data_IF_247947856738
#
_entry.id   IF_247947856738
#
_cell.length_a   1.000
_cell.length_b   1.000
_cell.length_c   1.000
_cell.angle_alpha   90.00
_cell.angle_beta   90.00
_cell.angle_gamma   90.00
#
_symmetry.space_group_name_H-M   'P 1'
#
loop_
_entity.id
_entity.type
_entity.pdbx_description
1 polymer ?
#
# COMPACT_ATOMS: atom_id res chain seq x y z
N UNK A 1 -16.77 32.84 8.18
CA UNK A 1 -16.71 31.78 7.21
C UNK A 1 -15.82 30.18 7.30
N UNK A 2 -14.39 30.45 8.23
CA UNK A 2 -13.50 29.42 8.52
C UNK A 2 -14.60 28.58 9.80
N UNK A 3 -14.46 29.58 10.73
CA UNK A 3 -15.06 28.72 11.86
C UNK A 3 -16.73 28.23 12.08
N UNK A 4 -17.49 28.49 10.94
CA UNK A 4 -18.83 28.26 10.55
C UNK A 4 -18.21 26.62 9.61
N UNK A 5 -17.87 26.31 8.76
CA UNK A 5 -17.29 25.36 8.64
C UNK A 5 -17.04 24.24 9.78
N UNK A 6 -16.06 24.63 10.61
CA UNK A 6 -15.59 24.17 11.61
C UNK A 6 -16.52 23.41 12.34
N UNK A 7 -17.62 24.66 12.78
CA UNK A 7 -18.74 24.46 13.70
C UNK A 7 -20.07 23.59 12.93
N UNK A 8 -19.76 23.08 11.83
CA UNK A 8 -20.74 22.65 10.90
C UNK A 8 -19.93 21.05 10.77
N UNK A 9 -18.60 20.49 10.59
CA UNK A 9 -18.20 19.34 10.62
C UNK A 9 -18.31 18.38 11.34
N UNK A 10 -18.95 17.20 10.38
CA UNK A 10 -19.76 16.07 11.12
C UNK A 10 -18.77 15.07 11.59
N UNK A 11 -17.18 15.56 10.81
CA UNK A 11 -15.90 14.74 11.61
C UNK A 11 -15.40 15.53 12.44
N UNK A 12 -15.47 16.37 13.60
CA UNK A 12 -14.58 17.48 14.01
C UNK A 12 -14.50 16.70 15.38
N UNK A 13 -15.42 15.63 15.81
CA UNK A 13 -15.91 14.73 16.95
C UNK A 13 -14.97 13.09 16.87
N UNK A 14 -14.02 13.59 15.59
CA UNK A 14 -13.32 12.40 15.64
C UNK A 14 -11.71 12.96 15.79
N UNK A 15 -11.43 14.31 15.75
CA UNK A 15 -10.19 14.80 16.00
C UNK A 15 -9.52 14.10 17.64
N UNK A 16 -10.47 14.20 18.40
CA UNK A 16 -10.27 13.88 19.48
C UNK A 16 -9.78 12.32 19.88
N UNK A 17 -9.93 11.78 18.68
CA UNK A 17 -9.21 10.10 18.65
C UNK A 17 -7.92 9.82 18.34
N UNK A 18 -7.27 11.15 17.55
CA UNK A 18 -6.14 11.33 17.76
C UNK A 18 -5.20 12.05 18.66
N UNK A 19 -3.97 12.20 18.74
CA UNK A 19 -3.01 12.14 19.57
C UNK A 19 -2.10 12.81 18.54
N UNK A 20 -2.02 14.52 18.75
CA UNK A 20 -1.64 15.37 17.66
C UNK A 20 -1.23 16.33 19.09
N UNK A 21 0.42 16.63 19.51
CA UNK A 21 0.71 17.93 20.12
C UNK A 21 0.43 18.74 19.54
N UNK A 22 -0.28 19.82 21.03
CA UNK A 22 -0.49 21.32 20.73
C UNK A 22 0.22 22.21 20.14
N UNK A 23 -0.57 22.82 18.80
CA UNK A 23 0.12 24.12 18.02
C UNK A 23 0.37 23.69 17.25
N UNK A 24 -0.03 21.88 16.61
CA UNK A 24 0.80 21.65 15.66
C UNK A 24 -0.08 20.88 14.33
N UNK A 25 -0.52 21.93 13.31
CA UNK A 25 -1.39 20.90 11.77
C UNK A 25 -0.78 20.15 10.89
N UNK A 26 -1.16 19.04 11.69
CA UNK A 26 -0.93 17.80 10.93
C UNK A 26 -1.33 17.36 9.83
N UNK A 27 -0.67 17.36 8.58
CA UNK A 27 -1.15 17.31 6.90
C UNK A 27 -0.15 16.54 6.51
N UNK A 28 0.52 15.78 7.55
CA UNK A 28 1.50 14.68 6.31
C UNK A 28 0.90 13.13 6.96
N UNK A 29 -0.55 13.16 6.75
CA UNK A 29 -1.36 11.73 7.14
C UNK A 29 -0.84 10.82 6.01
N UNK A 30 -0.43 10.61 5.15
CA UNK A 30 -0.26 10.25 3.98
C UNK A 30 1.07 9.63 3.97
N UNK A 31 1.58 10.15 4.72
CA UNK A 31 3.23 9.19 4.61
C UNK A 31 2.95 8.62 6.26
N UNK A 32 2.90 9.41 7.53
CA UNK A 32 2.73 8.72 8.37
C UNK A 32 1.55 9.20 9.29
N UNK A 33 0.49 8.18 9.36
CA UNK A 33 -0.74 8.45 10.43
C UNK A 33 -0.49 9.16 11.61
N UNK A 34 -0.90 10.41 12.22
CA UNK A 34 -0.99 10.60 13.70
C UNK A 34 -1.40 9.05 15.15
N UNK A 35 -0.88 9.01 15.70
CA UNK A 35 -1.41 7.77 16.68
C UNK A 35 -2.78 8.08 16.95
N UNK A 36 -3.33 7.48 16.82
CA UNK A 36 -4.42 7.01 17.52
C UNK A 36 -4.22 6.61 18.85
N UNK A 37 -5.36 6.50 19.94
CA UNK A 37 -5.36 6.87 21.40
C UNK A 37 -6.24 5.42 21.48
N UNK A 38 -6.93 4.52 20.17
CA UNK A 38 -7.09 3.20 20.32
C UNK A 38 -6.02 1.67 20.10
N UNK A 39 -5.20 2.60 19.10
CA UNK A 39 -3.54 1.93 18.85
C UNK A 39 -2.91 1.82 20.14
N UNK A 40 -3.13 3.05 20.81
CA UNK A 40 -2.10 2.92 22.00
C UNK A 40 -2.61 2.07 23.07
N UNK A 41 -3.95 2.34 23.26
CA UNK A 41 -4.80 1.12 24.39
C UNK A 41 -4.75 -0.17 23.42
N UNK A 42 -4.11 -0.34 22.23
CA UNK A 42 -4.30 -1.73 21.42
C UNK A 42 -2.91 -2.57 21.73
N UNK A 43 -1.73 -1.94 21.73
CA UNK A 43 -0.37 -1.91 22.07
C UNK A 43 -0.40 -2.43 23.16
N UNK A 44 -0.60 -1.30 24.43
CA UNK A 44 -0.94 -1.89 25.66
C UNK A 44 -0.96 -3.25 25.77
N UNK A 45 -2.35 -3.45 25.57
CA UNK A 45 -2.76 -4.89 26.00
C UNK A 45 -2.28 -6.08 24.48
N UNK A 46 -1.57 -5.77 24.00
CA UNK A 46 -0.99 -6.44 23.11
C UNK A 46 0.60 -6.93 24.12
N UNK A 47 1.38 -6.02 24.32
CA UNK A 47 2.40 -5.91 25.17
C UNK A 47 2.36 -6.85 26.78
N UNK A 48 0.90 -6.60 27.12
CA UNK A 48 1.41 -6.45 28.80
C UNK A 48 0.26 -7.78 29.18
N UNK A 49 -0.82 -8.21 28.25
CA UNK A 49 -1.43 -9.32 28.69
C UNK A 49 -1.50 -10.35 27.39
N UNK A 50 -1.40 -10.67 25.95
CA UNK A 50 -1.36 -11.20 25.40
C UNK A 50 0.24 -11.82 24.53
N UNK A 51 0.80 -10.91 24.88
CA UNK A 51 2.25 -11.40 24.96
C UNK A 51 2.82 -11.46 26.45
N UNK A 52 2.87 -10.99 26.78
CA UNK A 52 3.39 -10.78 28.54
C UNK A 52 3.22 -11.96 28.96
N UNK A 53 1.75 -12.28 29.63
CA UNK A 53 0.76 -13.11 30.09
C UNK A 53 0.89 -15.06 29.78
N UNK A 54 0.26 -14.25 28.20
CA UNK A 54 0.00 -15.58 27.28
C UNK A 54 1.36 -16.66 26.45
N UNK A 55 2.28 -15.35 26.19
CA UNK A 55 3.37 -16.09 25.71
C UNK A 55 2.87 -16.82 23.93
N UNK A 56 3.68 -17.81 24.40
CA UNK A 56 3.32 -18.86 23.02
C UNK A 56 1.54 -18.76 22.83
N UNK A 57 1.12 -19.28 23.46
CA UNK A 57 -0.58 -19.31 23.51
C UNK A 57 -1.02 -18.13 22.78
N UNK A 58 -0.88 -16.97 22.56
CA UNK A 58 -1.10 -16.06 22.18
C UNK A 58 -1.39 -15.78 20.90
N UNK A 59 -0.81 -16.81 20.05
CA UNK A 59 -1.09 -17.21 18.49
C UNK A 59 -2.47 -17.62 18.62
N UNK A 60 -3.33 -18.33 19.50
CA UNK A 60 -4.69 -19.12 19.65
C UNK A 60 -5.03 -17.85 20.47
N UNK A 61 -4.67 -17.49 21.63
CA UNK A 61 -6.07 -17.23 22.44
C UNK A 61 -5.93 -15.70 21.97
N UNK A 62 -5.57 -14.82 21.39
CA UNK A 62 -5.22 -13.68 20.96
C UNK A 62 -5.59 -13.41 19.45
N UNK A 63 -5.95 -14.39 18.70
CA UNK A 63 -5.63 -15.10 17.84
C UNK A 63 -4.93 -14.05 16.94
N UNK A 64 -4.06 -14.18 16.73
CA UNK A 64 -2.76 -13.11 16.16
C UNK A 64 -2.90 -14.40 14.81
N UNK A 65 -2.90 -15.42 14.89
CA UNK A 65 -2.82 -16.43 13.77
C UNK A 65 -3.64 -16.05 12.72
N UNK A 66 -4.63 -15.48 12.80
CA UNK A 66 -5.99 -15.25 11.83
C UNK A 66 -5.71 -13.50 11.90
N UNK A 67 -4.72 -12.74 12.60
CA UNK A 67 -4.83 -11.24 12.71
C UNK A 67 -4.70 -10.60 11.35
N UNK A 68 -3.49 -11.08 10.43
CA UNK A 68 -3.59 -10.46 9.20
C UNK A 68 -4.41 -10.85 8.28
N UNK A 69 -5.33 -11.81 7.94
CA UNK A 69 -6.69 -11.71 7.37
C UNK A 69 -8.02 -10.90 7.89
N UNK A 70 -7.84 -10.66 9.36
CA UNK A 70 -9.18 -10.01 9.64
C UNK A 70 -8.66 -8.40 9.73
N UNK A 71 -7.60 -8.46 9.76
CA UNK A 71 -7.56 -6.65 9.72
C UNK A 71 -7.17 -6.49 7.91
N UNK A 72 -6.57 -7.36 7.52
CA UNK A 72 -7.11 -7.09 5.76
C UNK A 72 -8.47 -7.26 5.03
N UNK A 73 -9.62 -7.63 5.96
CA UNK A 73 -10.81 -8.01 5.43
C UNK A 73 -11.90 -6.52 5.59
N UNK A 74 -10.86 -5.72 7.15
CA UNK A 74 -11.34 -4.17 7.21
C UNK A 74 -10.79 -3.09 5.88
N UNK A 75 -9.42 -3.40 6.10
CA UNK A 75 -8.85 -2.73 4.62
C UNK A 75 -9.73 -3.18 3.33
N UNK A 76 -9.79 -4.25 2.95
CA UNK A 76 -10.63 -4.77 1.66
C UNK A 76 -12.42 -4.34 1.56
N UNK A 77 -12.77 -3.61 2.70
CA UNK A 77 -13.80 -3.06 2.60
C UNK A 77 -14.10 -1.65 2.22
N UNK A 78 -12.89 -1.09 2.30
CA UNK A 78 -12.07 0.71 2.25
C UNK A 78 -11.70 0.53 0.78
N UNK A 79 -11.13 -0.49 0.51
CA UNK A 79 -10.52 -0.78 -1.47
C UNK A 79 -11.36 -1.55 -2.14
N UNK A 80 -12.87 -2.19 -1.92
CA UNK A 80 -14.10 -2.78 -2.47
C UNK A 80 -13.57 -4.00 -3.07
N UNK A 81 -12.59 -4.57 -1.95
CA UNK A 81 -12.06 -5.92 -2.26
C UNK A 81 -13.12 -7.19 -1.66
N UNK A 82 -13.67 -8.35 -1.64
CA UNK A 82 -14.87 -9.30 -1.32
C UNK A 82 -13.33 -9.96 0.33
N UNK A 83 -14.68 -10.16 1.34
CA UNK A 83 -13.61 -10.90 2.27
C UNK A 83 -12.92 -12.19 2.08
N UNK A 84 -11.64 -12.02 2.80
CA UNK A 84 -10.84 -13.26 2.35
C UNK A 84 -9.53 -12.75 1.11
N UNK A 85 -9.90 -11.54 0.36
CA UNK A 85 -8.88 -11.16 -0.37
C UNK A 85 -8.02 -10.35 -0.19
N UNK A 86 -8.03 -9.90 1.08
CA UNK A 86 -6.91 -9.12 1.34
C UNK A 86 -6.23 -9.68 2.68
N UNK A 87 -4.95 -9.13 2.54
CA UNK A 87 -3.69 -9.88 3.98
C UNK A 87 -2.72 -8.71 4.46
N UNK A 88 -2.75 -8.29 5.33
CA UNK A 88 -1.86 -7.43 6.01
C UNK A 88 -0.61 -8.01 6.20
N UNK A 89 0.19 -8.19 5.65
CA UNK A 89 1.75 -8.26 5.79
C UNK A 89 2.89 -7.70 5.56
N UNK A 90 4.31 -7.62 6.22
CA UNK A 90 5.30 -7.35 5.70
C UNK A 90 5.89 -5.68 5.37
N UNK A 91 6.19 -5.49 4.33
CA UNK A 91 6.18 -3.84 4.06
C UNK A 91 5.82 -3.67 2.66
N UNK A 92 5.63 -2.60 2.37
CA UNK A 92 5.28 -1.91 0.77
C UNK A 92 6.24 -2.61 -0.19
N UNK A 93 7.93 -2.29 0.14
CA UNK A 93 8.47 -2.75 -0.71
C UNK A 93 8.37 -4.73 -0.94
N UNK A 94 8.56 -4.69 0.32
CA UNK A 94 8.35 -6.64 0.35
C UNK A 94 7.22 -7.34 -0.99
N UNK A 95 6.50 -6.59 -0.26
CA UNK A 95 4.77 -7.01 -1.24
C UNK A 95 4.95 -6.74 -2.21
N UNK A 96 5.43 -5.78 -2.81
CA UNK A 96 5.47 -4.55 -4.14
C UNK A 96 6.70 -6.11 -4.90
N UNK A 97 8.05 -6.52 -4.40
CA UNK A 97 8.81 -7.54 -4.83
C UNK A 97 8.22 -9.06 -4.87
N UNK A 98 7.13 -9.25 -4.25
CA UNK A 98 6.44 -10.45 -4.30
C UNK A 98 5.60 -10.69 -5.41
N UNK A 99 4.64 -9.29 -5.15
CA UNK A 99 3.26 -9.57 -6.46
C UNK A 99 4.08 -9.05 -7.77
N UNK A 100 4.89 -8.36 -7.98
CA UNK A 100 5.85 -7.96 -9.18
C UNK A 100 6.37 -9.41 -9.67
N UNK A 101 7.25 -10.08 -8.88
CA UNK A 101 8.08 -11.73 -9.28
C UNK A 101 6.92 -12.51 -9.57
N UNK A 102 5.72 -12.68 -8.80
CA UNK A 102 4.66 -13.60 -8.99
C UNK A 102 4.12 -13.63 -10.75
N UNK A 103 3.30 -11.86 -11.03
CA UNK A 103 2.45 -11.47 -11.48
C UNK A 103 3.86 -11.75 -12.90
N UNK A 104 4.89 -11.07 -12.77
CA UNK A 104 6.14 -11.16 -13.82
C UNK A 104 6.22 -12.89 -14.23
N UNK A 105 6.66 -13.84 -13.18
CA UNK A 105 6.92 -15.04 -13.78
C UNK A 105 5.37 -16.19 -14.09
N UNK A 106 3.82 -15.72 -14.18
CA UNK A 106 2.99 -15.93 -14.76
C UNK A 106 2.58 -15.95 -16.28
N UNK A 107 3.71 -14.57 -16.94
CA UNK A 107 3.64 -14.02 -18.12
C UNK A 107 4.43 -14.87 -18.91
N UNK A 108 4.18 -15.84 -19.52
CA UNK A 108 5.06 -16.50 -20.46
C UNK A 108 5.19 -15.66 -21.77
N UNK A 109 6.33 -15.84 -22.00
CA UNK A 109 6.66 -15.02 -23.45
C UNK A 109 6.99 -13.32 -23.09
N UNK A 110 6.34 -12.74 -21.93
CA UNK A 110 6.60 -11.45 -22.31
C UNK A 110 7.63 -11.31 -21.30
N UNK A 111 8.18 -10.25 -21.23
CA UNK A 111 9.76 -9.86 -20.45
C UNK A 111 10.03 -8.47 -20.16
N UNK A 112 8.90 -7.65 -20.43
CA UNK A 112 8.95 -6.26 -20.03
C UNK A 112 8.09 -5.62 -18.68
N UNK A 113 8.66 -5.06 -17.32
CA UNK A 113 8.25 -4.74 -16.87
C UNK A 113 8.01 -2.95 -17.35
N UNK A 114 6.74 -2.38 -17.18
CA UNK A 114 6.67 -0.97 -17.94
C UNK A 114 6.28 -0.13 -16.23
N UNK A 115 6.89 0.87 -16.41
CA UNK A 115 7.12 1.65 -15.02
C UNK A 115 7.03 3.19 -15.20
N UNK A 116 6.72 3.72 -14.27
CA UNK A 116 6.65 5.41 -14.49
C UNK A 116 8.38 5.84 -14.04
N UNK A 117 9.35 6.90 -14.64
CA UNK A 117 10.47 7.60 -13.96
C UNK A 117 9.98 8.20 -12.50
N UNK A 118 8.83 8.61 -12.25
CA UNK A 118 8.52 9.47 -11.51
C UNK A 118 8.07 8.71 -9.96
N UNK A 119 8.12 7.43 -10.28
CA UNK A 119 7.84 6.30 -9.16
C UNK A 119 8.25 6.45 -7.74
N UNK A 120 7.87 5.83 -6.72
CA UNK A 120 8.25 6.13 -5.58
C UNK A 120 10.01 4.98 -5.57
N UNK A 121 10.68 5.81 -5.53
CA UNK A 121 12.08 5.18 -5.32
C UNK A 121 12.77 4.05 -4.87
N UNK A 122 12.24 3.84 -3.67
CA UNK A 122 12.01 1.97 -3.44
C UNK A 122 11.36 0.72 -4.30
N UNK A 123 10.19 1.34 -5.15
CA UNK A 123 9.58 0.23 -5.77
C UNK A 123 10.39 0.30 -7.11
N UNK A 124 11.42 1.53 -7.81
CA UNK A 124 12.48 1.34 -8.79
C UNK A 124 13.40 0.39 -8.21
N UNK A 125 13.79 0.72 -7.33
CA UNK A 125 14.89 -0.32 -6.17
C UNK A 125 14.51 -1.88 -6.10
N UNK A 126 12.75 -2.50 -6.01
CA UNK A 126 12.45 -3.29 -5.76
C UNK A 126 12.61 -4.24 -7.40
N UNK A 127 12.46 -3.23 -8.15
CA UNK A 127 12.78 -3.57 -9.91
C UNK A 127 13.40 -4.26 -9.97
N UNK A 128 14.67 -3.45 -9.95
CA UNK A 128 16.16 -3.33 -10.01
C UNK A 128 16.25 -4.61 -9.44
N UNK A 129 16.14 -4.83 -8.32
CA UNK A 129 16.43 -6.09 -7.57
C UNK A 129 15.94 -7.83 -8.01
N UNK A 130 14.67 -7.67 -8.56
CA UNK A 130 14.06 -8.38 -9.13
C UNK A 130 14.61 -8.68 -10.36
N UNK A 131 14.99 -7.64 -11.01
CA UNK A 131 15.86 -7.43 -12.32
C UNK A 131 17.07 -8.48 -12.47
N UNK A 132 17.89 -8.38 -11.54
CA UNK A 132 18.96 -8.95 -11.03
C UNK A 132 19.01 -10.48 -10.43
N UNK A 133 17.66 -10.61 -9.79
CA UNK A 133 17.60 -11.78 -9.48
C UNK A 133 16.52 -13.33 -10.27
N UNK A 134 15.89 -12.32 -11.30
CA UNK A 134 15.64 -13.27 -12.36
C UNK A 134 16.40 -13.44 -13.65
N UNK A 135 18.02 -12.19 -13.52
CA UNK A 135 19.12 -11.94 -14.86
C UNK A 135 18.18 -11.57 -16.19
N UNK A 136 18.65 -11.82 -17.45
CA UNK A 136 18.81 -11.18 -18.31
C UNK A 136 17.16 -11.37 -19.31
N UNK A 137 16.72 -11.98 -18.76
CA UNK A 137 14.99 -12.26 -19.29
C UNK A 137 14.30 -10.86 -18.49
N UNK A 138 14.65 -10.23 -17.62
CA UNK A 138 13.54 -9.53 -16.99
C UNK A 138 13.91 -7.88 -17.45
N UNK A 139 13.44 -7.28 -18.77
CA UNK A 139 13.41 -5.87 -18.77
C UNK A 139 12.95 -5.15 -17.83
N UNK A 140 13.44 -3.97 -17.77
CA UNK A 140 12.50 -3.04 -16.87
C UNK A 140 12.80 -1.19 -18.01
N UNK A 141 10.89 -0.98 -18.35
CA UNK A 141 10.86 0.16 -19.08
C UNK A 141 10.46 1.15 -18.41
N UNK A 142 11.22 2.00 -17.99
CA UNK A 142 10.81 3.24 -17.69
C UNK A 142 10.43 4.50 -18.63
N UNK A 143 9.06 5.12 -18.25
CA UNK A 143 9.18 6.38 -19.17
C UNK A 143 8.27 7.18 -18.18
N UNK A 144 8.30 7.83 -19.00
CA UNK A 144 7.74 9.59 -18.57
C UNK A 144 5.96 9.00 -18.30
N UNK A 145 5.42 9.77 -17.02
CA UNK A 145 4.07 9.77 -16.79
C UNK A 145 3.03 9.55 -18.23
N UNK A 146 3.09 10.50 -18.75
CA UNK A 146 2.12 10.52 -20.43
C UNK A 146 2.71 9.76 -21.39
N UNK A 147 3.43 9.20 -21.19
CA UNK A 147 4.14 8.18 -22.04
C UNK A 147 3.66 6.66 -22.00
N UNK A 148 3.80 6.31 -20.61
CA UNK A 148 3.36 4.77 -19.90
C UNK A 148 2.20 4.19 -20.70
N UNK A 149 1.13 4.97 -21.24
CA UNK A 149 -0.27 4.11 -21.09
C UNK A 149 0.34 3.40 -22.88
N UNK A 150 0.95 4.49 -24.10
CA UNK A 150 1.75 3.96 -25.26
C UNK A 150 2.79 3.07 -25.04
N UNK A 151 3.67 2.54 -24.21
CA UNK A 151 4.86 1.94 -23.91
C UNK A 151 4.03 0.59 -23.53
N UNK A 152 3.38 0.49 -23.34
CA UNK A 152 2.64 -0.97 -22.56
C UNK A 152 2.43 -1.67 -24.44
N UNK A 153 2.87 -2.69 -24.51
CA UNK A 153 2.61 -3.75 -26.04
C UNK A 153 2.74 -5.18 -25.76
N UNK A 154 2.94 -5.71 -26.67
CA UNK A 154 2.70 -7.23 -26.16
C UNK A 154 3.90 -8.16 -25.65
N UNK A 155 5.24 -7.17 -25.49
CA UNK A 155 6.56 -7.98 -24.58
C UNK A 155 5.69 -7.66 -23.01
N UNK A 156 4.82 -6.71 -22.83
CA UNK A 156 4.75 -6.23 -21.63
C UNK A 156 3.91 -7.04 -20.63
N UNK A 157 4.95 -7.75 -19.66
CA UNK A 157 4.48 -8.37 -18.75
C UNK A 157 3.57 -8.08 -17.72
N UNK A 158 4.24 -7.10 -17.14
CA UNK A 158 3.61 -6.39 -15.89
C UNK A 158 3.95 -4.92 -16.14
N UNK A 159 2.67 -4.36 -15.62
CA UNK A 159 2.76 -2.53 -15.58
C UNK A 159 2.80 -2.40 -13.75
N UNK A 160 4.09 -1.64 -13.40
CA UNK A 160 3.74 -1.28 -12.19
C UNK A 160 3.44 0.62 -11.84
N UNK A 161 2.89 1.07 -10.87
CA UNK A 161 2.55 2.43 -11.11
C UNK A 161 1.87 2.13 -9.70
N UNK A 162 2.31 3.70 -9.17
CA UNK A 162 2.09 4.50 -8.04
C UNK A 162 0.26 5.08 -8.62
N UNK A 163 -0.47 4.92 -8.07
CA UNK A 163 -1.54 5.51 -9.11
C UNK A 163 -1.89 7.12 -8.35
N UNK A 164 -1.81 7.51 -7.43
CA UNK A 164 -1.77 8.80 -6.62
C UNK A 164 -0.15 9.36 -6.60
N UNK A 165 0.72 10.45 -7.31
CA UNK A 165 1.64 10.32 -7.43
C UNK A 165 2.17 11.41 -6.06
N UNK A 166 3.26 10.86 -5.38
CA UNK A 166 3.23 11.34 -3.87
C UNK A 166 4.13 12.62 -3.67
N UNK A 167 4.40 13.57 -4.65
CA UNK A 167 4.57 14.42 -4.58
C UNK A 167 4.23 15.52 -5.14
N UNK A 168 3.30 14.92 -6.46
CA UNK A 168 2.59 16.39 -7.37
C UNK A 168 0.91 15.65 -7.39
N UNK A 169 0.52 14.64 -6.72
CA UNK A 169 -0.99 14.34 -6.63
C UNK A 169 -1.59 14.42 -7.73
N UNK A 170 -0.98 13.67 -8.75
CA UNK A 170 -1.37 13.31 -9.72
C UNK A 170 -1.82 11.91 -10.03
N UNK A 171 -2.73 11.62 -10.57
CA UNK A 171 -3.70 10.53 -10.68
C UNK A 171 -3.74 10.02 -12.16
N UNK A 172 -3.04 8.37 -11.62
CA UNK A 172 -3.44 7.65 -13.38
C UNK A 172 -4.59 7.72 -14.11
N UNK A 173 -4.89 7.34 -15.23
CA UNK A 173 -6.42 6.98 -15.86
C UNK A 173 -6.52 5.58 -15.52
N UNK A 174 -6.33 4.90 -14.60
CA UNK A 174 -5.78 3.40 -14.40
C UNK A 174 -6.90 2.55 -14.77
N UNK A 175 -8.56 3.16 -15.39
CA UNK A 175 -9.34 2.55 -16.27
C UNK A 175 -8.80 1.66 -17.94
N UNK A 176 -8.11 3.48 -18.28
CA UNK A 176 -7.38 3.12 -19.41
C UNK A 176 -6.06 2.23 -19.21
N UNK A 177 -5.69 2.53 -18.43
CA UNK A 177 -4.38 1.64 -18.04
C UNK A 177 -4.67 0.34 -18.23
N UNK A 178 -5.50 -0.10 -17.04
CA UNK A 178 -5.74 -1.92 -16.92
C UNK A 178 -6.85 -2.39 -18.31
N UNK A 179 -7.13 -1.43 -19.16
CA UNK A 179 -8.17 -1.60 -20.36
C UNK A 179 -6.56 -2.07 -21.66
N UNK A 180 -5.83 -1.46 -21.52
CA UNK A 180 -4.71 -1.41 -22.23
C UNK A 180 -3.84 -2.64 -21.91
N UNK A 181 -3.38 -2.84 -20.85
CA UNK A 181 -2.66 -4.07 -20.45
C UNK A 181 -3.25 -5.10 -20.23
N UNK A 182 -4.42 -5.56 -20.49
CA UNK A 182 -5.29 -6.55 -21.08
C UNK A 182 -5.84 -6.74 -22.22
#
# INVERSE_FOLDING_TARGET
MVTDLDASDPLAQFQQRFLIPDGIVYMNGNSLGPLTRDAQLRMDKVVNDEWGRELIRGWNSAGWYELPWRVGDKIGQLAGAAPGETVVCDSTSVNLFKVVAAAFLMQEGRNTIVTEAGNFPTDLYMLDGLKRFVGDECNIDIHARDDVVSSINSKTAVVVLTHVHYVSAAIFPMADITARAH
#
